data_IF_260573317505
#
_entry.id   IF_260573317505
#
_cell.length_a   1.000
_cell.length_b   1.000
_cell.length_c   1.000
_cell.angle_alpha   90.00
_cell.angle_beta   90.00
_cell.angle_gamma   90.00
#
_symmetry.space_group_name_H-M   'P 1'
#
loop_
_entity.id
_entity.type
_entity.pdbx_description
1 polymer ?
#
# COMPACT_ATOMS: atom_id res chain seq x y z
N UNK A 1 -12.12 11.25 -12.83
CA UNK A 1 -12.76 10.37 -13.27
C UNK A 1 -12.52 9.65 -14.56
N UNK A 2 -12.19 10.68 -15.59
CA UNK A 2 -12.34 9.78 -16.94
C UNK A 2 -10.89 8.38 -17.28
N UNK A 3 -9.75 8.75 -15.95
CA UNK A 3 -8.73 7.69 -16.77
C UNK A 3 -9.12 5.99 -16.54
N UNK A 4 -9.97 5.68 -14.72
CA UNK A 4 -10.39 4.30 -14.63
C UNK A 4 -11.16 4.00 -15.72
N UNK A 5 -11.96 4.76 -16.44
CA UNK A 5 -12.76 4.15 -17.78
C UNK A 5 -12.07 4.03 -19.05
N UNK A 6 -10.57 4.32 -19.07
CA UNK A 6 -9.98 4.11 -20.67
C UNK A 6 -9.19 2.64 -20.36
N UNK A 7 -8.40 2.37 -18.96
CA UNK A 7 -7.92 0.38 -18.49
C UNK A 7 -9.27 -0.01 -18.49
N UNK A 8 -10.25 0.13 -19.04
CA UNK A 8 -11.92 -0.73 -18.48
C UNK A 8 -12.12 -1.74 -20.14
N UNK A 9 -11.71 -1.30 -20.80
CA UNK A 9 -12.23 -1.56 -22.17
C UNK A 9 -11.49 -3.15 -22.96
N UNK A 10 -11.08 -4.42 -21.57
CA UNK A 10 -10.50 -5.42 -22.40
C UNK A 10 -10.63 -6.90 -21.38
N UNK A 11 -11.28 -6.75 -20.57
CA UNK A 11 -11.64 -8.08 -19.28
C UNK A 11 -12.82 -7.44 -18.77
N UNK A 12 -13.32 -9.21 -19.19
CA UNK A 12 -14.88 -9.52 -18.90
C UNK A 12 -14.88 -10.00 -17.27
N UNK A 13 -14.39 -8.87 -16.41
CA UNK A 13 -14.68 -9.56 -15.17
C UNK A 13 -15.51 -8.85 -14.47
N UNK A 14 -16.52 -9.89 -13.63
CA UNK A 14 -17.52 -9.54 -12.96
C UNK A 14 -18.27 -8.50 -13.44
N UNK A 15 -19.91 -8.74 -13.31
CA UNK A 15 -21.07 -7.43 -13.91
C UNK A 15 -20.35 -6.36 -13.49
N UNK A 16 -20.97 -5.27 -14.19
CA UNK A 16 -20.53 -3.74 -14.04
C UNK A 16 -20.79 -3.38 -13.01
N UNK A 17 -22.15 -4.02 -12.01
CA UNK A 17 -22.38 -3.73 -10.52
C UNK A 17 -21.17 -3.71 -9.78
N UNK A 18 -20.85 -5.08 -9.77
CA UNK A 18 -19.80 -5.76 -8.69
C UNK A 18 -18.88 -4.90 -8.76
N UNK A 19 -17.98 -4.83 -9.86
CA UNK A 19 -16.79 -3.99 -10.40
C UNK A 19 -17.01 -2.53 -9.65
N UNK A 20 -18.20 -1.42 -10.09
CA UNK A 20 -18.77 -0.27 -9.05
C UNK A 20 -18.25 -0.57 -7.68
N UNK A 21 -19.21 -1.67 -7.11
CA UNK A 21 -18.95 -1.45 -5.75
C UNK A 21 -17.27 -2.01 -5.10
N UNK A 22 -16.90 -3.14 -5.66
CA UNK A 22 -15.09 -2.81 -5.48
C UNK A 22 -14.74 -1.65 -5.43
N UNK A 23 -14.35 -1.30 -6.78
CA UNK A 23 -14.07 0.71 -6.48
C UNK A 23 -14.74 1.33 -5.67
N UNK A 24 -15.73 1.76 -5.05
CA UNK A 24 -16.36 2.06 -4.02
C UNK A 24 -15.80 1.62 -2.41
N UNK A 25 -16.14 0.54 -2.44
CA UNK A 25 -14.92 0.01 -1.24
C UNK A 25 -13.43 0.35 -1.21
N UNK A 26 -12.87 0.05 -2.09
CA UNK A 26 -10.94 0.33 -2.34
C UNK A 26 -11.18 1.92 -1.84
N UNK A 27 -12.18 3.22 -2.59
CA UNK A 27 -12.22 4.14 -2.08
C UNK A 27 -12.46 4.76 -0.45
N UNK A 28 -12.86 3.28 0.20
CA UNK A 28 -13.23 3.23 1.63
C UNK A 28 -14.47 4.07 1.81
N UNK A 29 -15.23 4.14 0.87
CA UNK A 29 -16.78 4.40 0.87
C UNK A 29 -17.48 2.98 2.04
N UNK A 30 -18.27 3.52 2.67
CA UNK A 30 -19.02 2.59 3.39
C UNK A 30 -20.06 1.38 2.34
N UNK A 31 -19.67 0.33 2.51
CA UNK A 31 -21.10 -0.61 1.93
C UNK A 31 -21.40 -1.71 3.00
N UNK A 32 -22.73 -1.50 2.95
CA UNK A 32 -23.65 -2.19 3.94
C UNK A 32 -23.38 -4.07 3.60
N UNK A 33 -23.77 -4.89 4.64
CA UNK A 33 -23.90 -6.47 4.30
C UNK A 33 -24.26 -7.08 3.36
N UNK A 34 -25.61 -6.58 2.84
CA UNK A 34 -26.47 -7.09 1.53
C UNK A 34 -25.61 -6.56 0.36
N UNK A 35 -24.79 -5.78 0.67
CA UNK A 35 -24.44 -5.34 -1.12
C UNK A 35 -23.11 -6.30 -1.21
N UNK A 36 -22.27 -6.44 0.61
CA UNK A 36 -21.19 -7.24 0.16
C UNK A 36 -21.41 -8.45 -0.05
N UNK A 37 -22.74 -8.71 0.28
CA UNK A 37 -23.05 -10.65 -0.06
C UNK A 37 -22.97 -10.71 -1.13
N UNK A 38 -23.89 -9.54 -2.05
CA UNK A 38 -24.46 -9.61 -3.88
C UNK A 38 -23.32 -9.84 -4.67
N UNK A 39 -22.00 -9.15 -3.56
CA UNK A 39 -21.02 -8.98 -4.81
C UNK A 39 -20.08 -10.90 -4.30
N UNK A 40 -19.81 -10.70 -2.65
CA UNK A 40 -19.15 -12.01 -2.77
C UNK A 40 -19.94 -13.38 -3.47
N UNK A 41 -21.11 -12.86 -3.21
CA UNK A 41 -22.17 -14.28 -4.43
C UNK A 41 -21.83 -14.33 -6.01
N UNK A 42 -21.87 -13.28 -5.92
CA UNK A 42 -21.34 -13.03 -8.28
C UNK A 42 -19.76 -13.64 -8.51
N UNK A 43 -19.22 -13.06 -7.21
CA UNK A 43 -17.63 -13.10 -7.58
C UNK A 43 -17.38 -15.23 -7.61
N UNK A 44 -18.53 -16.00 -6.35
CA UNK A 44 -18.71 -17.29 -6.03
C UNK A 44 -19.09 -17.75 -7.56
N UNK A 45 -19.64 -17.12 -8.28
CA UNK A 45 -20.57 -17.88 -9.51
C UNK A 45 -19.11 -17.70 -10.83
N UNK A 46 -18.32 -16.59 -11.17
CA UNK A 46 -17.60 -16.97 -11.80
C UNK A 46 -16.51 -18.35 -11.98
N UNK A 47 -16.43 -18.77 -13.55
CA UNK A 47 -15.69 -19.73 -13.75
C UNK A 47 -14.08 -19.56 -13.30
N UNK A 48 -13.46 -20.64 -13.66
CA UNK A 48 -12.13 -20.75 -13.43
C UNK A 48 -10.89 -19.57 -14.06
N UNK A 49 -11.18 -19.48 -14.90
CA UNK A 49 -10.69 -18.49 -16.08
C UNK A 49 -10.92 -17.27 -14.98
N UNK A 50 -11.60 -16.53 -15.61
CA UNK A 50 -12.48 -15.42 -14.92
C UNK A 50 -11.87 -14.86 -13.38
N UNK A 51 -12.02 -16.03 -13.01
CA UNK A 51 -11.53 -16.27 -11.05
C UNK A 51 -9.83 -15.63 -11.45
N UNK A 52 -9.63 -16.33 -12.20
CA UNK A 52 -7.52 -16.08 -12.39
C UNK A 52 -7.34 -14.85 -13.00
N UNK A 53 -8.20 -14.35 -13.68
CA UNK A 53 -7.91 -12.90 -14.51
C UNK A 53 -8.41 -11.93 -13.28
N UNK A 54 -9.24 -12.09 -12.63
CA UNK A 54 -9.88 -11.28 -11.47
C UNK A 54 -8.65 -10.97 -10.77
N UNK A 55 -8.38 -11.91 -10.38
CA UNK A 55 -7.23 -12.07 -9.08
C UNK A 55 -5.96 -11.19 -9.55
N UNK A 56 -5.68 -11.53 -11.04
CA UNK A 56 -4.38 -10.82 -11.28
C UNK A 56 -4.81 -9.55 -11.52
N UNK A 57 -6.12 -8.84 -11.73
CA UNK A 57 -6.56 -7.89 -11.93
C UNK A 57 -6.59 -6.41 -10.70
N UNK A 58 -6.87 -7.05 -9.95
CA UNK A 58 -6.65 -6.86 -8.19
C UNK A 58 -5.26 -6.95 -7.78
N UNK A 59 -4.78 -7.71 -8.05
CA UNK A 59 -2.98 -6.98 -7.58
C UNK A 59 -2.52 -6.32 -8.79
N UNK A 60 -2.67 -5.69 -9.70
CA UNK A 60 -1.66 -5.50 -10.56
C UNK A 60 -2.67 -4.03 -11.06
N UNK A 61 -3.24 -4.11 -11.11
CA UNK A 61 -4.63 -2.65 -11.62
C UNK A 61 -5.18 -1.73 -10.44
N UNK A 62 -6.25 -2.81 -9.98
CA UNK A 62 -7.00 -2.63 -9.65
C UNK A 62 -6.78 -1.61 -8.01
N UNK A 63 -5.71 -2.68 -7.26
CA UNK A 63 -5.40 -2.47 -5.62
C UNK A 63 -4.83 -0.98 -6.17
N UNK A 64 -3.37 -0.87 -6.86
CA UNK A 64 -2.38 -0.63 -6.65
C UNK A 64 -2.85 1.01 -7.36
N UNK A 65 -3.51 1.36 -8.77
CA UNK A 65 -4.33 2.61 -8.99
C UNK A 65 -4.99 2.82 -7.80
N UNK A 66 -6.38 2.33 -7.39
CA UNK A 66 -6.90 3.18 -6.51
C UNK A 66 -6.14 3.63 -5.26
N UNK A 67 -5.65 2.76 -4.38
CA UNK A 67 -4.81 2.79 -3.63
C UNK A 67 -3.72 4.29 -3.54
N UNK A 68 -3.16 4.60 -4.33
CA UNK A 68 -2.85 5.58 -5.05
C UNK A 68 -3.17 6.89 -5.45
N UNK A 69 -4.99 6.10 -5.53
CA UNK A 69 -5.61 7.58 -6.15
C UNK A 69 -6.20 8.09 -4.82
N UNK A 70 -6.20 7.12 -3.66
CA UNK A 70 -7.03 7.75 -2.33
C UNK A 70 -5.94 8.44 -2.04
N UNK A 71 -4.81 8.63 -1.54
CA UNK A 71 -3.54 9.25 -1.34
C UNK A 71 -3.60 10.47 -1.99
N UNK A 72 -3.51 10.35 -3.94
CA UNK A 72 -3.92 12.01 -3.85
C UNK A 72 -4.99 12.58 -3.62
N UNK A 73 -6.14 11.54 -3.55
CA UNK A 73 -7.51 12.75 -3.08
C UNK A 73 -6.74 12.95 -1.32
N UNK A 74 -6.49 12.15 -0.42
CA UNK A 74 -6.02 12.71 1.06
C UNK A 74 -4.85 13.86 1.19
N UNK A 75 -4.19 14.09 -0.14
CA UNK A 75 -3.39 15.33 -0.01
C UNK A 75 -3.85 16.12 -1.15
N UNK A 76 -5.30 16.06 -1.81
CA UNK A 76 -5.44 17.07 -2.82
C UNK A 76 -4.43 17.41 -3.84
N UNK A 77 -3.58 16.45 -4.01
CA UNK A 77 -2.47 16.31 -4.74
C UNK A 77 -2.98 15.52 -6.04
N UNK A 78 -1.85 15.90 -7.51
CA UNK A 78 -2.08 14.69 -8.44
C UNK A 78 -1.36 13.63 -8.05
N UNK A 79 -0.80 12.47 -9.14
CA UNK A 79 0.13 11.30 -8.99
C UNK A 79 1.64 11.97 -9.30
N UNK A 80 1.91 12.96 -9.95
CA UNK A 80 3.10 13.68 -10.72
C UNK A 80 3.47 14.72 -9.18
N UNK A 81 2.69 15.15 -8.17
CA UNK A 81 2.85 15.76 -7.15
C UNK A 81 3.41 15.56 -5.43
N UNK A 82 3.48 14.25 -6.06
CA UNK A 82 3.08 12.89 -4.68
C UNK A 82 4.68 12.92 -3.78
N UNK A 83 5.50 12.87 -4.66
CA UNK A 83 7.08 12.83 -4.08
C UNK A 83 7.27 13.63 -3.03
N UNK A 84 6.64 15.13 -3.24
CA UNK A 84 6.63 16.07 -2.64
C UNK A 84 5.23 16.86 -1.53
N UNK A 85 4.36 15.72 -1.53
CA UNK A 85 3.58 16.46 -1.03
C UNK A 85 3.50 16.36 1.09
N UNK A 86 4.46 15.76 1.41
CA UNK A 86 4.37 15.22 2.41
C UNK A 86 5.05 16.62 3.57
N UNK A 87 4.78 17.21 4.31
CA UNK A 87 4.94 17.94 5.92
C UNK A 87 4.65 18.03 6.80
N UNK A 88 5.18 18.72 7.74
CA UNK A 88 4.78 18.89 9.36
C UNK A 88 3.27 18.82 9.41
N UNK A 89 2.49 19.69 8.73
CA UNK A 89 1.20 20.38 9.05
C UNK A 89 -0.19 19.07 8.25
N UNK A 90 0.91 17.96 7.44
CA UNK A 90 -0.42 17.24 6.87
C UNK A 90 0.05 15.65 7.08
N UNK A 91 0.55 15.92 8.11
CA UNK A 91 1.08 14.36 8.71
C UNK A 91 -0.37 13.51 8.85
N UNK A 92 -1.51 13.73 9.37
CA UNK A 92 -2.67 13.64 10.16
C UNK A 92 -3.53 13.05 8.66
N UNK A 93 -3.13 13.58 7.46
CA UNK A 93 -3.39 13.31 6.28
C UNK A 93 -3.34 11.44 5.91
N UNK A 94 -2.08 11.65 6.29
CA UNK A 94 -1.37 9.87 6.29
C UNK A 94 -2.10 9.23 7.00
N UNK A 95 -2.52 9.62 8.71
CA UNK A 95 -2.37 8.81 9.74
C UNK A 95 -4.18 8.32 9.26
N UNK A 96 -4.81 9.33 8.45
CA UNK A 96 -5.62 8.88 8.57
C UNK A 96 -6.80 8.28 7.24
N UNK A 97 -5.41 7.84 5.99
CA UNK A 97 -5.47 7.57 4.50
C UNK A 97 -5.40 6.13 5.52
N UNK A 98 -4.13 6.23 6.41
CA UNK A 98 -3.46 4.74 6.86
C UNK A 98 -4.67 4.07 7.67
N UNK A 99 -5.76 4.88 8.71
CA UNK A 99 -6.88 4.34 9.25
C UNK A 99 -7.86 4.15 8.26
N UNK A 100 -8.23 4.31 7.32
CA UNK A 100 -9.17 4.64 6.80
C UNK A 100 -9.09 3.06 5.61
N UNK A 101 -8.14 2.30 5.15
CA UNK A 101 -7.30 1.38 4.84
C UNK A 101 -7.69 0.16 5.50
N UNK A 102 -6.70 0.49 6.55
CA UNK A 102 -6.61 -0.77 8.00
C UNK A 102 -8.47 -0.76 8.27
N UNK A 103 -8.88 -0.12 8.83
CA UNK A 103 -9.81 -0.37 9.64
C UNK A 103 -11.00 -0.93 8.84
N UNK A 104 -11.16 0.27 7.21
CA UNK A 104 -12.11 0.26 6.58
C UNK A 104 -12.48 -0.36 5.29
N UNK A 105 -11.60 -0.10 4.32
CA UNK A 105 -10.86 -0.82 2.92
C UNK A 105 -10.72 -2.62 3.61
N UNK A 106 -9.85 -2.95 4.00
CA UNK A 106 -9.09 -4.25 4.15
C UNK A 106 -10.43 -5.11 4.46
N UNK A 107 -11.08 -4.91 5.62
CA UNK A 107 -12.15 -5.50 6.34
C UNK A 107 -13.15 -5.26 5.05
N UNK A 108 -13.67 -4.71 4.78
CA UNK A 108 -15.19 -4.46 3.46
C UNK A 108 -14.31 -5.21 2.32
N UNK A 109 -13.14 -5.28 1.82
CA UNK A 109 -13.08 -5.91 0.99
C UNK A 109 -12.47 -7.44 1.03
N UNK A 110 -12.22 -7.57 2.36
CA UNK A 110 -12.21 -9.47 2.99
C UNK A 110 -13.65 -9.71 2.77
N UNK A 111 -14.65 -9.11 3.52
CA UNK A 111 -15.77 -9.89 2.68
C UNK A 111 -16.35 -9.86 1.56
N UNK A 112 -16.03 -8.72 0.60
CA UNK A 112 -16.64 -9.10 -0.86
C UNK A 112 -15.45 -10.20 -1.47
N UNK A 113 -14.69 -10.24 -0.95
CA UNK A 113 -12.86 -11.09 -2.03
C UNK A 113 -12.88 -12.34 -1.21
N UNK A 114 -14.01 -12.93 -0.20
CA UNK A 114 -13.60 -13.92 0.46
C UNK A 114 -13.42 -15.32 -1.04
N UNK A 115 -14.42 -15.09 -1.12
CA UNK A 115 -14.61 -16.71 -2.80
C UNK A 115 -13.08 -16.40 -2.81
N UNK A 116 -12.34 -15.48 -3.70
CA UNK A 116 -11.15 -15.58 -4.43
C UNK A 116 -10.24 -16.10 -3.55
N UNK A 117 -10.19 -16.03 -2.33
CA UNK A 117 -9.34 -16.82 -0.99
C UNK A 117 -9.28 -18.04 -0.88
N UNK A 118 -10.86 -18.57 -0.99
CA UNK A 118 -11.34 -19.99 -0.92
C UNK A 118 -10.47 -20.84 -2.53
N UNK A 119 -10.78 -20.02 -3.29
CA UNK A 119 -10.69 -20.35 -4.75
C UNK A 119 -8.60 -20.53 -5.23
N UNK A 120 -8.04 -19.21 -4.67
CA UNK A 120 -6.60 -19.07 -4.43
C UNK A 120 -5.90 -18.82 -2.87
N UNK A 121 -5.65 -19.78 -1.92
CA UNK A 121 -5.01 -20.02 -1.19
C UNK A 121 -3.98 -18.78 -0.86
N UNK A 122 -3.28 -18.49 -2.02
CA UNK A 122 -2.23 -18.08 -1.81
C UNK A 122 -2.61 -15.87 -2.20
N UNK A 123 -3.95 -15.73 -2.63
CA UNK A 123 -4.19 -14.53 -2.47
C UNK A 123 -4.34 -13.92 -1.44
N UNK A 124 -3.61 -13.04 -0.43
CA UNK A 124 -3.39 -12.37 0.41
C UNK A 124 -3.99 -11.13 -0.09
N UNK A 125 -5.27 -10.89 0.73
CA UNK A 125 -5.94 -9.47 -0.19
C UNK A 125 -4.93 -8.34 0.79
N UNK A 126 -4.66 -8.58 2.23
CA UNK A 126 -4.60 -7.73 3.09
C UNK A 126 -3.13 -7.22 3.00
N UNK A 127 -2.14 -8.18 2.75
CA UNK A 127 -0.67 -8.15 2.29
C UNK A 127 -0.98 -7.37 0.67
N UNK A 128 -1.37 -7.59 -0.10
CA UNK A 128 -1.56 -6.93 -1.15
C UNK A 128 -2.10 -5.97 -1.52
N UNK A 129 -3.18 -5.21 -0.69
CA UNK A 129 -3.45 -3.80 -0.21
C UNK A 129 -2.39 -3.24 0.38
N UNK A 130 -1.74 -3.52 1.54
CA UNK A 130 -0.91 -2.83 2.06
C UNK A 130 0.82 -2.89 1.21
N UNK A 131 0.82 -4.02 0.65
CA UNK A 131 2.17 -3.90 -0.48
C UNK A 131 1.70 -2.56 -1.34
N UNK A 132 0.73 -2.66 -1.86
CA UNK A 132 0.35 -1.07 -3.16
C UNK A 132 0.32 -0.25 -2.17
N UNK A 133 0.01 0.02 -0.83
CA UNK A 133 0.20 1.44 -0.31
C UNK A 133 1.59 1.33 -0.22
N UNK A 134 2.62 0.36 0.75
CA UNK A 134 3.88 0.77 0.78
C UNK A 134 4.46 1.33 -0.88
N UNK A 135 4.36 0.73 -1.71
CA UNK A 135 5.07 0.81 -3.05
C UNK A 135 4.22 2.38 -3.47
N UNK A 136 2.90 2.00 -4.18
CA UNK A 136 2.79 3.60 -4.08
C UNK A 136 1.98 4.92 -3.69
N UNK A 137 2.40 4.43 -2.13
CA UNK A 137 2.16 5.77 -1.53
C UNK A 137 3.28 6.37 -0.57
N UNK A 138 3.69 4.80 0.09
CA UNK A 138 4.17 5.51 1.21
C UNK A 138 6.02 5.58 0.55
N UNK A 139 6.32 5.01 0.08
CA UNK A 139 7.70 4.94 -1.10
C UNK A 139 7.87 6.49 -1.76
N UNK A 140 6.39 6.83 -2.16
CA UNK A 140 6.65 7.78 -2.74
C UNK A 140 6.38 9.52 -2.21
N UNK A 141 5.80 9.05 -0.87
CA UNK A 141 5.70 10.76 -0.28
C UNK A 141 6.52 10.89 0.93
N UNK A 142 7.35 9.30 1.25
CA UNK A 142 8.18 9.81 2.02
C UNK A 142 9.66 9.98 1.02
N UNK A 143 9.84 9.77 -0.06
CA UNK A 143 11.04 10.22 -0.79
C UNK A 143 12.18 11.15 -0.71
N UNK A 144 11.58 12.41 -0.51
CA UNK A 144 12.09 13.99 -0.31
C UNK A 144 11.49 13.96 1.49
N UNK A 145 11.25 13.63 2.51
CA UNK A 145 11.25 14.16 3.54
C UNK A 145 12.49 14.40 4.34
N UNK A 146 12.42 15.03 4.97
CA UNK A 146 13.45 15.46 5.29
C UNK A 146 13.27 15.74 7.02
N UNK A 147 11.81 15.76 7.67
CA UNK A 147 11.64 16.49 8.79
C UNK A 147 11.69 14.81 9.61
N UNK A 148 11.81 14.98 10.76
CA UNK A 148 11.41 13.57 11.64
C UNK A 148 9.93 13.58 11.88
N UNK A 149 9.43 12.41 11.54
CA UNK A 149 7.99 12.01 11.62
C UNK A 149 7.57 10.98 12.60
N UNK A 150 8.23 11.40 13.99
CA UNK A 150 7.66 10.28 15.05
C UNK A 150 6.01 9.57 14.82
N UNK A 151 5.25 10.44 14.52
CA UNK A 151 3.62 9.97 14.72
C UNK A 151 3.52 8.37 13.67
N UNK A 152 4.11 8.42 12.39
CA UNK A 152 4.21 7.33 11.64
C UNK A 152 5.02 6.32 11.65
N UNK A 153 5.79 6.34 12.58
CA UNK A 153 6.88 5.35 12.61
C UNK A 153 6.24 3.81 13.20
N UNK A 154 5.38 3.42 13.58
CA UNK A 154 4.33 2.63 13.83
C UNK A 154 3.77 1.79 12.76
N UNK A 155 3.16 2.78 11.38
CA UNK A 155 2.23 2.43 10.01
C UNK A 155 4.17 2.11 9.71
N UNK A 156 5.30 2.77 9.41
CA UNK A 156 6.21 2.44 8.65
C UNK A 156 6.76 0.86 9.12
N UNK A 157 6.59 0.84 10.68
CA UNK A 157 7.14 -0.49 10.64
C UNK A 157 6.54 -1.70 10.39
N UNK A 158 4.90 -1.68 11.00
CA UNK A 158 4.07 -2.45 10.45
C UNK A 158 3.88 -2.70 8.71
N UNK A 159 3.33 -1.54 7.74
CA UNK A 159 3.58 -1.90 6.90
C UNK A 159 5.22 -2.85 6.08
N UNK A 160 6.30 -2.53 6.99
CA UNK A 160 8.01 -3.50 6.32
C UNK A 160 7.35 -4.62 7.11
N UNK A 161 7.04 -4.89 8.05
CA UNK A 161 6.33 -6.22 8.33
C UNK A 161 5.94 -7.65 7.95
N UNK A 162 4.89 -6.43 7.77
CA UNK A 162 3.56 -7.74 6.80
C UNK A 162 4.32 -7.73 5.17
N UNK A 163 4.23 -6.43 4.95
CA UNK A 163 4.99 -7.02 3.67
C UNK A 163 6.09 -7.34 2.94
N UNK A 164 7.14 -7.34 3.71
CA UNK A 164 8.16 -8.17 3.87
C UNK A 164 8.15 -9.15 2.63
N UNK A 165 9.05 -9.34 1.62
CA UNK A 165 9.29 -9.92 0.66
C UNK A 165 10.63 -9.72 -0.04
N UNK A 166 11.43 -9.83 -1.50
CA UNK A 166 12.84 -9.97 -2.09
C UNK A 166 12.14 -8.61 -2.76
N UNK A 167 11.09 -8.11 -3.33
CA UNK A 167 10.89 -7.27 -4.42
C UNK A 167 12.00 -6.05 -4.17
N UNK A 168 12.38 -5.73 -5.21
CA UNK A 168 12.83 -4.25 -5.82
C UNK A 168 12.31 -3.22 -4.61
N UNK A 169 11.23 -2.84 -4.85
CA UNK A 169 9.97 -2.23 -4.01
C UNK A 169 10.44 -2.13 -2.56
N UNK A 170 10.44 -3.25 -2.24
CA UNK A 170 10.34 -3.38 -0.33
C UNK A 170 11.79 -2.77 0.17
N UNK A 171 12.75 -3.74 -1.03
CA UNK A 171 14.12 -2.93 -0.54
C UNK A 171 14.36 -1.30 -0.48
N UNK A 172 13.57 -0.61 -1.37
CA UNK A 172 13.37 0.69 -1.72
C UNK A 172 12.79 1.10 -0.74
N UNK A 173 11.95 1.11 -0.55
CA UNK A 173 10.68 1.34 0.57
C UNK A 173 11.70 1.05 2.20
N UNK A 174 12.47 0.16 2.49
CA UNK A 174 13.33 0.28 3.38
C UNK A 174 14.12 1.54 3.84
N UNK A 175 14.33 1.54 2.41
CA UNK A 175 16.01 2.46 2.38
C UNK A 175 15.22 3.68 2.79
N UNK A 176 14.27 4.28 1.68
CA UNK A 176 13.35 5.22 2.34
C UNK A 176 13.03 6.03 3.58
N UNK A 177 12.32 4.50 3.62
CA UNK A 177 12.01 4.90 5.59
C UNK A 177 12.46 4.96 6.72
N UNK A 178 14.19 3.78 6.27
CA UNK A 178 15.44 4.00 7.03
C UNK A 178 15.48 6.06 7.63
N UNK A 179 15.64 6.50 6.33
CA UNK A 179 15.97 7.75 5.87
C UNK A 179 14.57 8.56 6.88
N UNK A 180 13.81 8.60 6.36
CA UNK A 180 13.27 9.36 7.03
C UNK A 180 12.23 8.87 8.50
N UNK A 181 13.17 7.66 9.22
CA UNK A 181 13.24 7.63 10.21
C UNK A 181 14.15 8.23 11.47
N UNK A 182 15.04 8.78 10.11
CA UNK A 182 16.89 8.83 11.08
C UNK A 182 17.40 7.89 11.27
N UNK A 183 17.14 6.86 10.99
CA UNK A 183 17.97 5.65 11.49
C UNK A 183 19.21 5.49 10.46
N UNK A 184 19.27 5.84 9.24
CA UNK A 184 20.33 6.27 8.63
C UNK A 184 20.49 7.53 8.02
N UNK A 185 22.04 8.28 8.90
CA UNK A 185 21.98 9.57 8.15
C UNK A 185 22.94 9.32 7.28
N UNK A 186 22.17 10.48 5.99
CA UNK A 186 23.25 10.72 4.84
C UNK A 186 24.67 11.39 5.19
N UNK A 187 25.44 10.18 5.31
CA UNK A 187 27.21 11.10 6.06
C UNK A 187 27.36 12.12 4.54
N UNK A 188 27.20 13.62 5.20
CA UNK A 188 28.06 14.70 4.07
C UNK A 188 29.13 13.47 3.59
N UNK A 189 28.66 13.87 1.88
CA UNK A 189 29.81 13.67 0.44
C UNK A 189 31.05 14.41 1.10
N UNK A 190 32.19 13.80 1.80
CA UNK A 190 33.18 14.14 2.17
C UNK A 190 34.18 14.54 0.65
N UNK A 191 34.53 15.26 0.38
CA UNK A 191 35.76 15.66 -0.27
C UNK A 191 36.92 15.00 0.04
N UNK A 192 37.90 14.35 -0.60
CA UNK A 192 38.89 14.19 -0.35
C UNK A 192 39.28 13.45 -0.01
N UNK A 193 40.06 12.33 -0.34
CA UNK A 193 40.86 11.24 0.64
C UNK A 193 42.36 11.49 1.70
N UNK A 194 42.27 10.82 2.58
CA UNK A 194 43.31 10.01 2.82
C UNK A 194 43.27 9.58 3.88
N UNK A 195 43.70 7.82 4.12
CA UNK A 195 44.39 7.00 5.02
C UNK A 195 43.94 7.17 6.79
N UNK A 196 43.52 5.84 7.05
CA UNK A 196 43.84 5.34 8.57
C UNK A 196 42.93 4.45 9.32
N UNK A 197 43.09 3.75 8.93
CA UNK A 197 42.81 2.36 9.93
C UNK A 197 42.01 2.39 10.96
N UNK A 198 40.91 2.21 11.57
CA UNK A 198 40.47 1.32 12.50
C UNK A 198 39.09 0.47 12.96
N UNK A 199 39.09 -0.36 12.46
CA UNK A 199 37.78 -1.45 13.24
C UNK A 199 37.25 -0.60 14.38
N UNK A 200 35.51 -0.92 14.31
CA UNK A 200 34.72 -1.13 15.51
C UNK A 200 33.73 -1.65 14.99
N UNK A 201 33.39 -2.93 15.03
CA UNK A 201 32.49 -4.23 15.41
C UNK A 201 31.29 -2.80 15.83
N UNK A 202 29.92 -2.85 15.38
CA UNK A 202 28.47 -2.71 16.00
C UNK A 202 27.71 -3.82 15.51
N UNK A 203 27.90 -5.18 16.07
CA UNK A 203 26.38 -5.55 16.20
C UNK A 203 25.46 -4.88 17.09
N UNK A 204 24.59 -4.61 16.28
CA UNK A 204 23.09 -4.50 16.50
C UNK A 204 22.64 -5.61 16.65
N UNK A 205 22.55 -6.04 18.18
CA UNK A 205 21.22 -7.62 18.37
C UNK A 205 19.99 -6.61 18.53
N UNK A 206 19.21 -6.71 17.66
CA UNK A 206 17.31 -6.72 18.12
C UNK A 206 16.82 -7.91 18.56
N UNK A 207 17.23 -8.15 19.43
CA UNK A 207 16.05 -9.39 20.37
C UNK A 207 15.25 -8.63 21.08
N UNK A 208 13.73 -8.81 20.73
CA UNK A 208 12.59 -8.76 21.55
C UNK A 208 11.82 -7.74 22.08
N UNK A 209 10.48 -7.20 21.28
CA UNK A 209 9.59 -7.21 21.88
C UNK A 209 8.57 -7.25 21.65
N UNK A 210 8.28 -8.49 22.36
CA UNK A 210 6.79 -9.13 21.92
C UNK A 210 6.68 -9.52 23.43
N UNK A 211 5.82 -8.72 24.06
CA UNK A 211 4.91 -8.52 25.42
C UNK A 211 3.83 -8.43 25.19
#
# INVERSE_FOLDING_TARGET
>A
MNQVLLLYNSTVICHFSCQVQLIKALQGTETDATMRHLVATTISELDLREKTEFVESLRNVLIPFTIEGNACKAFECTSADLENVLNANNVDSLIELWKLTFTQIIPTLDAMLYPLKVFDSTFDLRKTILAAFRDRVLSRILLNVRISLPSIQSIIFYISFVTADNSTEYVTFNSIADKALGLKTDEPESSEADNGSKNLEKVINISFLLT
#
